data_IF_107660483654
#
_entry.id   IF_107660483654
#
_cell.length_a   1.000
_cell.length_b   1.000
_cell.length_c   1.000
_cell.angle_alpha   90.00
_cell.angle_beta   90.00
_cell.angle_gamma   90.00
#
_symmetry.space_group_name_H-M   'P 1'
#
loop_
_entity.id
_entity.type
_entity.pdbx_description
1 polymer ?
#
# COMPACT_ATOMS: atom_id res chain seq x y z
N UNK A 1 4.38 -9.47 -0.83
CA UNK A 1 4.17 -9.51 0.25
C UNK A 1 2.47 -9.09 0.76
N UNK A 2 1.82 -8.70 1.29
CA UNK A 2 0.26 -8.28 1.38
C UNK A 2 0.37 -7.20 2.25
N UNK A 3 -0.79 -6.24 1.57
CA UNK A 3 -1.19 -4.52 2.20
C UNK A 3 -2.16 -5.64 3.49
N UNK A 4 -1.60 -4.69 4.46
CA UNK A 4 -2.49 -4.46 5.45
C UNK A 4 -3.71 -3.23 5.86
N UNK A 5 -3.40 -2.10 5.38
CA UNK A 5 -3.88 -0.91 5.24
C UNK A 5 -4.06 -0.38 3.69
N UNK A 6 -4.63 0.60 3.46
CA UNK A 6 -5.36 1.06 1.98
C UNK A 6 -3.95 1.68 2.01
N UNK A 7 -3.16 1.19 0.59
CA UNK A 7 -2.28 1.62 0.10
C UNK A 7 -2.75 2.42 -1.43
N UNK A 8 -1.52 3.78 -1.24
CA UNK A 8 -1.87 4.36 -2.69
C UNK A 8 -0.66 4.28 -3.87
N UNK A 9 -0.08 3.42 -4.33
CA UNK A 9 0.86 3.54 -5.21
C UNK A 9 0.99 3.44 -6.84
N UNK A 10 2.13 3.83 -7.56
CA UNK A 10 1.38 4.09 -8.93
C UNK A 10 2.76 2.73 -9.36
N UNK A 11 2.05 1.70 -9.87
CA UNK A 11 3.18 0.81 -9.92
C UNK A 11 3.15 0.97 -11.79
N UNK A 12 4.71 0.38 -11.71
CA UNK A 12 5.70 0.51 -13.45
C UNK A 12 4.74 0.50 -14.36
N UNK A 13 4.65 1.48 -15.40
CA UNK A 13 4.07 1.21 -16.29
C UNK A 13 2.69 1.97 -16.26
N UNK A 14 2.39 2.16 -14.59
CA UNK A 14 1.12 3.39 -14.69
C UNK A 14 1.13 4.83 -14.59
N UNK A 15 0.68 5.74 -15.15
CA UNK A 15 0.87 6.92 -15.14
C UNK A 15 -0.23 7.59 -13.79
N UNK A 16 -1.06 6.86 -13.60
CA UNK A 16 -1.92 7.18 -12.29
C UNK A 16 -1.41 6.45 -10.86
N UNK A 17 -2.00 6.93 -10.12
CA UNK A 17 -1.95 5.85 -8.62
C UNK A 17 -3.18 4.97 -8.45
N UNK A 18 -2.72 3.76 -8.07
CA UNK A 18 -3.92 2.65 -7.93
C UNK A 18 -3.50 2.94 -6.66
N UNK A 19 -5.28 2.18 -5.94
CA UNK A 19 -5.30 1.87 -4.70
C UNK A 19 -5.44 0.56 -4.25
N UNK A 20 -4.51 0.06 -3.40
CA UNK A 20 -4.92 -1.18 -2.96
C UNK A 20 -5.49 -0.93 -1.57
N UNK A 21 -6.30 -2.70 -1.81
CA UNK A 21 -7.32 -2.26 -0.20
C UNK A 21 -6.53 -3.86 0.95
N UNK A 22 -6.48 -3.62 2.06
CA UNK A 22 -5.71 -4.33 3.10
C UNK A 22 -6.16 -5.70 2.50
N UNK A 23 -5.31 -6.73 2.72
CA UNK A 23 -5.01 -8.06 2.39
C UNK A 23 -4.70 -8.22 0.70
N UNK A 24 -4.64 -7.31 0.12
CA UNK A 24 -4.16 -7.18 -1.58
C UNK A 24 -2.57 -7.66 -1.53
N UNK A 25 -2.60 -7.73 -3.29
CA UNK A 25 -0.86 -8.41 -2.99
C UNK A 25 -0.14 -7.05 -3.31
N UNK A 26 0.86 -7.13 -2.57
CA UNK A 26 1.87 -5.98 -2.38
C UNK A 26 3.11 -6.73 -3.66
N UNK A 27 3.06 -5.95 -4.97
CA UNK A 27 4.20 -6.05 -5.87
C UNK A 27 5.52 -5.22 -5.42
N UNK A 28 6.45 -6.24 -5.74
CA UNK A 28 7.74 -5.69 -5.21
C UNK A 28 8.17 -4.50 -5.17
N UNK A 29 7.76 -3.96 -6.40
CA UNK A 29 8.16 -2.78 -6.37
C UNK A 29 7.59 -1.83 -6.05
N UNK A 30 6.63 -1.87 -5.19
CA UNK A 30 5.40 -1.39 -4.46
C UNK A 30 6.00 -1.15 -2.87
N UNK A 31 6.68 -2.54 -3.01
CA UNK A 31 6.79 -3.26 -2.03
C UNK A 31 7.80 -2.32 -0.98
N UNK A 32 9.15 -1.56 -1.48
CA UNK A 32 9.48 -0.76 -0.95
C UNK A 32 8.78 0.18 0.18
N UNK A 33 8.29 0.69 -0.93
CA UNK A 33 7.75 2.54 -0.39
C UNK A 33 6.52 1.29 0.64
N UNK A 34 5.77 0.64 0.38
CA UNK A 34 4.81 0.35 1.28
C UNK A 34 5.64 -0.30 2.87
N UNK A 35 6.64 -0.88 2.52
CA UNK A 35 7.46 -1.20 4.07
C UNK A 35 7.66 0.58 4.50
N UNK A 36 8.54 1.20 4.01
CA UNK A 36 8.61 2.71 4.61
C UNK A 36 7.56 3.25 4.80
N UNK A 37 6.47 2.76 4.52
CA UNK A 37 4.57 3.71 5.26
C UNK A 37 4.54 2.62 6.13
N UNK A 38 4.94 1.63 6.23
CA UNK A 38 4.41 0.45 7.22
C UNK A 38 3.02 -0.06 6.97
N UNK A 39 2.68 0.11 5.72
CA UNK A 39 1.52 -0.47 4.91
C UNK A 39 1.23 -1.80 5.00
N UNK A 40 2.57 -2.79 5.21
CA UNK A 40 2.86 -4.10 4.85
C UNK A 40 1.97 -4.94 6.00
N UNK A 41 1.43 -6.04 5.61
CA UNK A 41 0.83 -7.22 6.62
C UNK A 41 2.05 -7.93 8.01
N UNK A 42 2.27 -7.20 9.11
CA UNK A 42 3.40 -7.26 9.70
C UNK A 42 3.80 -6.43 10.80
N UNK A 43 3.67 -4.79 10.39
CA UNK A 43 3.76 -3.32 11.20
C UNK A 43 2.71 -2.65 11.66
N UNK A 44 1.61 -2.53 10.82
CA UNK A 44 0.23 -1.71 10.44
C UNK A 44 -0.48 -1.38 11.83
N UNK A 45 0.18 -0.73 12.67
CA UNK A 45 -0.09 0.01 13.93
C UNK A 45 -1.45 0.88 13.23
N UNK A 46 -3.09 1.44 13.06
CA UNK A 46 -3.84 1.99 13.14
C UNK A 46 -3.73 3.20 12.05
N UNK A 47 -4.43 3.54 10.88
CA UNK A 47 -4.44 4.66 10.42
C UNK A 47 -5.41 4.72 9.06
N UNK A 48 -6.79 4.85 8.79
CA UNK A 48 -7.67 5.77 9.17
C UNK A 48 -7.18 6.66 8.29
N UNK A 49 -8.11 6.47 7.70
CA UNK A 49 -8.98 7.74 6.29
C UNK A 49 -8.38 9.29 6.77
N UNK A 50 -8.72 10.64 5.65
CA UNK A 50 -9.61 10.04 4.82
C UNK A 50 -9.21 10.98 2.97
N UNK A 51 -10.47 10.82 2.65
CA UNK A 51 -10.63 12.00 1.08
C UNK A 51 -12.34 11.81 0.70
N UNK A 52 -12.74 12.70 1.20
CA UNK A 52 -13.41 14.18 1.54
C UNK A 52 -14.48 14.43 2.12
#
# INVERSE_FOLDING_TARGET
MKFAKTFKGVPDGEIYPVEYQPGDECPPELEDAARELEVLEGKADKQTKPKA
#
